data_IF_368058274354
#
_entry.id   IF_368058274354
#
_cell.length_a   1.000
_cell.length_b   1.000
_cell.length_c   1.000
_cell.angle_alpha   90.00
_cell.angle_beta   90.00
_cell.angle_gamma   90.00
#
_symmetry.space_group_name_H-M   'P 1'
#
loop_
_entity.id
_entity.type
_entity.pdbx_description
1 polymer ?
#
# COMPACT_ATOMS: atom_id res chain seq x y z
N UNK A 1 -45.60 46.03 36.14
CA UNK A 1 -46.17 45.37 34.94
C UNK A 1 -45.28 45.03 33.91
N UNK A 2 -44.52 44.47 33.90
CA UNK A 2 -42.89 44.89 33.36
C UNK A 2 -42.52 43.84 32.01
N UNK A 3 -42.55 44.67 30.94
CA UNK A 3 -42.43 43.66 29.53
C UNK A 3 -40.96 43.78 29.27
N UNK A 4 -40.57 42.07 29.68
CA UNK A 4 -39.16 41.63 29.00
C UNK A 4 -39.06 41.69 27.74
N UNK A 5 -37.88 42.54 27.22
CA UNK A 5 -38.22 42.65 25.89
C UNK A 5 -36.85 41.47 25.73
N UNK A 6 -37.17 40.79 24.26
CA UNK A 6 -36.57 39.21 24.14
C UNK A 6 -35.25 39.53 23.63
N UNK A 7 -34.29 39.19 24.65
CA UNK A 7 -32.95 38.92 23.79
C UNK A 7 -32.62 38.21 22.28
N UNK A 8 -32.02 38.66 21.73
CA UNK A 8 -31.46 37.99 20.23
C UNK A 8 -30.65 37.01 20.37
N UNK A 9 -30.94 35.79 20.33
CA UNK A 9 -30.40 34.59 20.34
C UNK A 9 -29.56 34.32 18.98
N UNK A 10 -27.92 34.85 19.01
CA UNK A 10 -27.29 34.50 17.90
C UNK A 10 -27.36 32.76 17.33
N UNK A 11 -27.98 32.20 16.33
CA UNK A 11 -28.18 31.17 16.02
C UNK A 11 -26.83 31.23 14.83
N UNK A 12 -25.60 30.47 15.77
CA UNK A 12 -24.39 29.82 15.32
C UNK A 12 -24.23 28.48 14.82
N UNK A 13 -25.02 28.66 13.44
CA UNK A 13 -24.69 27.48 12.84
C UNK A 13 -23.19 27.46 12.02
N UNK A 14 -22.34 25.98 12.75
CA UNK A 14 -20.99 26.47 12.27
C UNK A 14 -21.20 25.58 10.86
N UNK A 15 -21.02 26.01 9.74
CA UNK A 15 -20.31 25.91 8.61
C UNK A 15 -19.32 24.16 8.50
N UNK A 16 -20.23 23.57 8.32
CA UNK A 16 -19.42 22.24 8.26
C UNK A 16 -18.89 22.09 6.46
N UNK A 17 -17.84 22.13 6.11
CA UNK A 17 -17.10 22.17 4.98
C UNK A 17 -17.47 21.17 4.06
N UNK A 18 -17.74 20.89 3.26
CA UNK A 18 -18.02 19.70 2.38
C UNK A 18 -17.00 18.98 2.02
N UNK A 19 -17.07 17.72 2.52
CA UNK A 19 -16.19 16.74 2.16
C UNK A 19 -15.58 16.37 1.13
N UNK A 20 -14.36 16.74 0.92
CA UNK A 20 -13.53 16.69 0.15
C UNK A 20 -12.87 15.31 -0.17
N UNK A 21 -13.18 13.97 -1.34
CA UNK A 21 -12.50 12.32 -1.06
C UNK A 21 -11.30 13.17 -1.57
N UNK A 22 -9.96 13.11 -0.79
CA UNK A 22 -8.66 13.55 -1.53
C UNK A 22 -8.68 12.67 -3.00
N UNK A 23 -8.07 13.54 -4.12
CA UNK A 23 -7.83 12.24 -5.19
C UNK A 23 -6.33 11.83 -5.11
N UNK A 24 -6.00 10.81 -4.24
CA UNK A 24 -4.84 10.46 -4.06
C UNK A 24 -4.20 9.55 -5.07
N UNK A 25 -2.67 9.87 -5.12
CA UNK A 25 -2.44 9.22 -6.27
C UNK A 25 -1.83 7.12 -5.81
N UNK A 26 -1.94 6.26 -7.06
CA UNK A 26 -1.77 4.82 -6.64
C UNK A 26 -0.28 4.86 -5.83
N UNK A 27 -0.22 4.47 -4.90
CA UNK A 27 0.68 4.08 -3.67
C UNK A 27 0.16 2.32 -3.72
N UNK A 28 1.73 1.42 -2.94
CA UNK A 28 1.36 0.62 -2.35
C UNK A 28 1.77 1.01 -0.77
N UNK A 29 0.64 0.66 0.32
CA UNK A 29 0.89 0.90 1.71
C UNK A 29 1.12 -0.12 2.38
N UNK A 30 0.68 -1.23 2.53
CA UNK A 30 0.67 -2.57 3.47
C UNK A 30 1.43 -3.62 2.56
N UNK A 31 3.16 -3.07 2.61
CA UNK A 31 3.72 -4.52 1.76
C UNK A 31 4.84 -4.86 3.23
N UNK A 32 5.19 -6.29 3.10
CA UNK A 32 5.77 -6.89 3.99
C UNK A 32 6.07 -8.27 2.97
N UNK A 33 7.29 -8.46 3.76
CA UNK A 33 7.87 -9.51 2.82
C UNK A 33 8.01 -10.51 3.95
N UNK A 34 8.24 -11.77 4.19
CA UNK A 34 8.16 -12.96 5.41
C UNK A 34 8.78 -13.89 5.09
N UNK A 35 9.53 -14.73 5.56
CA UNK A 35 9.83 -16.81 5.58
C UNK A 35 8.64 -17.20 5.69
N UNK A 36 7.94 -18.23 5.05
CA UNK A 36 7.84 -19.72 5.99
C UNK A 36 8.23 -20.75 5.61
N UNK A 37 8.76 -21.42 5.86
CA UNK A 37 9.67 -22.68 5.61
C UNK A 37 10.95 -22.08 4.79
N UNK A 38 10.70 -22.58 3.16
CA UNK A 38 11.27 -22.50 2.55
C UNK A 38 10.91 -21.72 1.41
N UNK A 39 9.69 -21.09 1.73
CA UNK A 39 9.05 -19.62 1.07
C UNK A 39 9.58 -18.56 1.59
N UNK A 40 9.40 -17.10 0.47
CA UNK A 40 9.26 -16.69 0.59
C UNK A 40 7.81 -15.47 0.20
N UNK A 41 7.44 -15.08 1.38
CA UNK A 41 5.92 -14.34 1.33
C UNK A 41 6.00 -12.71 0.76
N UNK A 42 5.52 -12.14 -0.50
CA UNK A 42 4.96 -10.85 -0.26
C UNK A 42 3.84 -10.80 -0.18
N UNK A 43 3.23 -9.46 0.39
CA UNK A 43 1.90 -9.20 0.31
C UNK A 43 2.14 -8.23 0.33
N UNK A 44 1.24 -6.98 -0.94
CA UNK A 44 1.02 -5.63 -1.17
C UNK A 44 -0.46 -5.59 -1.28
N UNK A 45 -0.69 -4.21 -0.95
CA UNK A 45 -2.07 -3.44 -1.38
C UNK A 45 -1.89 -2.44 -2.06
N UNK A 46 -2.43 -1.98 -3.31
CA UNK A 46 -2.11 -0.89 -4.20
C UNK A 46 -3.42 0.21 -3.33
N UNK A 47 -3.29 1.06 -2.73
CA UNK A 47 -4.56 2.34 -2.47
C UNK A 47 -4.40 3.29 -3.71
N UNK A 48 -5.32 4.69 -3.14
CA UNK A 48 -5.94 5.45 -3.89
C UNK A 48 -6.66 5.23 -5.80
N UNK A 49 -6.37 5.86 -6.19
CA UNK A 49 -6.95 6.27 -7.81
C UNK A 49 -6.47 5.73 -8.74
N UNK A 50 -6.10 4.80 -9.44
CA UNK A 50 -5.32 4.07 -10.16
C UNK A 50 -6.47 3.46 -11.25
N UNK A 51 -5.48 3.35 -12.48
CA UNK A 51 -6.41 2.29 -13.59
C UNK A 51 -5.62 0.76 -13.58
N UNK A 52 -6.30 -0.10 -14.08
CA UNK A 52 -6.03 -1.91 -13.70
C UNK A 52 -4.82 -1.83 -14.61
N UNK A 53 -4.13 -3.13 -14.01
CA UNK A 53 -2.61 -3.11 -14.34
C UNK A 53 -1.67 -4.01 -13.32
N UNK A 54 -0.73 -4.39 -14.01
CA UNK A 54 0.29 -5.59 -13.36
C UNK A 54 0.57 -4.36 -11.89
N UNK A 55 0.15 -5.38 -11.08
CA UNK A 55 1.65 -5.21 -10.24
C UNK A 55 2.46 -6.14 -9.92
N UNK A 56 3.68 -5.77 -10.18
CA UNK A 56 4.95 -6.87 -10.30
C UNK A 56 6.02 -6.70 -9.06
N UNK A 57 6.66 -8.25 -8.88
CA UNK A 57 7.51 -7.89 -7.58
C UNK A 57 8.65 -8.87 -8.55
N UNK A 58 10.30 -7.66 -8.32
CA UNK A 58 11.40 -8.12 -8.40
C UNK A 58 12.02 -8.54 -7.47
N UNK A 59 12.60 -10.34 -7.03
CA UNK A 59 13.41 -10.36 -6.07
C UNK A 59 14.82 -10.46 -6.31
N UNK A 60 15.45 -10.47 -5.08
CA UNK A 60 16.59 -10.51 -5.26
C UNK A 60 17.46 -11.09 -3.97
N UNK A 61 18.70 -11.60 -4.32
CA UNK A 61 19.25 -12.25 -3.25
C UNK A 61 20.48 -11.18 -2.78
N UNK A 62 20.55 -10.29 -1.80
CA UNK A 62 22.10 -9.33 -1.95
C UNK A 62 21.86 -8.13 -3.09
N UNK A 63 22.37 -8.31 -4.25
CA UNK A 63 22.91 -8.41 -5.35
C UNK A 63 22.06 -8.57 -6.47
N UNK A 64 22.10 -10.42 -5.97
CA UNK A 64 21.82 -11.08 -7.48
C UNK A 64 20.19 -11.29 -7.38
N UNK A 65 19.52 -11.22 -8.94
CA UNK A 65 18.26 -11.25 -9.18
C UNK A 65 17.80 -12.56 -9.29
N UNK A 66 16.64 -13.18 -8.40
CA UNK A 66 16.46 -14.33 -8.31
C UNK A 66 15.21 -14.88 -8.75
N UNK A 67 14.54 -14.11 -8.87
CA UNK A 67 13.07 -14.26 -9.16
C UNK A 67 12.17 -12.98 -9.92
N UNK A 68 10.73 -13.76 -10.51
CA UNK A 68 10.01 -12.13 -10.64
C UNK A 68 8.51 -12.60 -11.06
N UNK A 69 7.54 -11.76 -10.43
CA UNK A 69 6.48 -12.21 -10.68
C UNK A 69 5.38 -10.89 -11.09
N UNK A 70 3.74 -11.30 -11.63
CA UNK A 70 3.36 -10.55 -11.87
C UNK A 70 1.63 -10.90 -11.89
N UNK A 71 0.93 -9.85 -11.15
CA UNK A 71 -0.23 -9.91 -10.86
C UNK A 71 -1.09 -8.70 -11.47
N UNK A 72 -2.43 -9.05 -11.71
CA UNK A 72 -2.96 -7.80 -12.54
C UNK A 72 -3.84 -7.73 -11.02
N UNK A 73 -4.10 -6.28 -11.39
CA UNK A 73 -5.16 -5.69 -9.87
C UNK A 73 -6.05 -4.71 -11.17
N UNK A 74 -7.40 -4.84 -10.39
CA UNK A 74 -7.90 -3.44 -10.57
C UNK A 74 -9.05 -3.43 -9.29
N UNK A 75 -10.05 -2.42 -9.73
CA UNK A 75 -10.90 -1.77 -8.44
C UNK A 75 -11.34 -2.96 -7.42
N UNK A 76 -11.55 -3.72 -7.89
CA UNK A 76 -12.16 -4.86 -7.50
C UNK A 76 -11.10 -5.63 -6.58
N UNK A 77 -9.92 -6.18 -7.07
CA UNK A 77 -8.88 -6.61 -6.14
C UNK A 77 -7.70 -5.68 -6.33
N UNK A 78 -7.12 -5.46 -4.96
CA UNK A 78 -6.23 -4.33 -4.56
C UNK A 78 -5.21 -4.92 -3.75
N UNK A 79 -5.45 -6.08 -3.79
CA UNK A 79 -4.08 -6.57 -2.78
C UNK A 79 -3.59 -7.89 -3.76
N UNK A 80 -2.36 -8.04 -3.50
CA UNK A 80 -1.71 -9.61 -4.04
C UNK A 80 -0.81 -10.41 -3.85
N UNK A 81 -0.92 -11.44 -3.63
CA UNK A 81 0.30 -11.86 -2.83
C UNK A 81 1.21 -13.19 -3.49
N UNK A 82 2.27 -12.54 -3.20
CA UNK A 82 3.56 -13.12 -4.36
C UNK A 82 4.43 -14.33 -3.87
N UNK A 83 4.58 -14.97 -4.04
CA UNK A 83 5.52 -16.85 -3.12
C UNK A 83 6.96 -17.00 -4.13
N UNK A 84 7.91 -17.11 -3.39
CA UNK A 84 9.58 -17.46 -4.12
C UNK A 84 9.65 -18.12 -3.30
N UNK A 85 10.44 -19.80 -3.84
CA UNK A 85 10.71 -20.99 -2.57
C UNK A 85 12.03 -20.21 -2.89
N UNK A 86 12.61 -20.12 -2.02
CA UNK A 86 14.15 -19.79 -0.91
C UNK A 86 14.51 -20.48 -0.21
N UNK A 87 14.64 -21.59 -0.57
CA UNK A 87 15.35 -22.81 1.17
C UNK A 87 16.57 -22.10 1.44
N UNK A 88 17.49 -21.27 0.92
CA UNK A 88 18.98 -21.29 1.76
C UNK A 88 18.39 -19.46 2.67
N UNK A 89 19.02 -19.13 3.60
CA UNK A 89 18.88 -17.90 4.68
C UNK A 89 20.00 -17.37 3.63
N UNK A 90 19.24 -15.60 3.53
CA UNK A 90 20.00 -14.90 2.80
C UNK A 90 19.38 -13.30 3.33
N UNK A 91 20.01 -12.48 2.61
CA UNK A 91 20.07 -10.64 2.36
C UNK A 91 18.96 -11.02 1.23
N UNK A 92 17.10 -10.70 1.53
CA UNK A 92 16.37 -10.83 0.67
C UNK A 92 15.72 -9.19 0.58
N UNK A 93 15.55 -9.06 -0.73
CA UNK A 93 14.86 -8.02 -1.13
C UNK A 93 13.91 -8.36 -2.32
N UNK A 94 12.55 -7.66 -2.26
CA UNK A 94 11.52 -7.54 -3.28
C UNK A 94 11.30 -5.52 -3.80
N UNK A 95 10.83 -5.68 -4.93
CA UNK A 95 10.85 -4.24 -5.16
C UNK A 95 9.92 -4.67 -6.11
N UNK A 96 8.26 -3.63 -5.50
CA UNK A 96 7.17 -4.07 -6.25
C UNK A 96 6.71 -2.59 -6.99
N UNK A 97 6.50 -3.17 -8.28
CA UNK A 97 6.26 -1.90 -9.38
C UNK A 97 4.76 -2.21 -10.08
N UNK A 98 4.32 -1.36 -10.27
CA UNK A 98 2.73 -1.07 -10.52
C UNK A 98 2.74 -0.36 -11.79
N UNK A 99 2.64 -0.65 -13.54
CA UNK A 99 2.22 0.37 -13.98
C UNK A 99 3.65 0.82 -14.82
N UNK A 100 4.70 -0.12 -14.44
CA UNK A 100 6.19 -0.18 -14.54
C UNK A 100 6.83 0.97 -14.31
N UNK A 101 6.29 1.68 -13.01
CA UNK A 101 6.84 2.27 -11.85
C UNK A 101 7.27 1.48 -10.69
N UNK A 102 7.90 1.66 -9.87
CA UNK A 102 8.68 1.18 -8.91
C UNK A 102 8.57 1.59 -7.83
N UNK A 103 7.45 1.32 -6.46
CA UNK A 103 6.33 1.62 -5.97
C UNK A 103 6.80 1.59 -4.20
N UNK A 104 7.51 -0.07 -3.91
CA UNK A 104 7.89 -0.41 -3.11
C UNK A 104 9.03 -0.92 -3.22
N UNK A 105 9.70 -0.83 -2.07
CA UNK A 105 10.88 -2.05 -1.89
C UNK A 105 10.92 -2.55 -0.34
N UNK A 106 10.65 -4.12 -0.07
CA UNK A 106 10.80 -4.91 1.34
C UNK A 106 12.04 -5.37 1.72
N UNK A 107 12.36 -5.51 2.28
CA UNK A 107 13.67 -6.61 2.79
C UNK A 107 13.30 -7.32 4.06
N UNK A 108 14.34 -8.13 4.16
CA UNK A 108 14.11 -9.29 4.98
C UNK A 108 15.98 -9.72 5.16
N UNK A 109 16.36 -9.31 5.93
CA UNK A 109 17.61 -9.82 6.03
C UNK A 109 18.05 -11.06 7.55
N UNK A 110 18.08 -12.48 6.80
CA UNK A 110 18.88 -13.64 7.75
C UNK A 110 20.40 -13.78 7.88
N UNK A 111 20.37 -12.80 7.06
CA UNK A 111 22.18 -13.05 7.02
C UNK A 111 22.47 -11.36 7.40
N UNK A 112 24.15 -11.31 7.61
CA UNK A 112 24.51 -9.90 7.34
C UNK A 112 24.90 -9.37 5.86
N UNK A 113 24.25 -8.38 5.21
CA UNK A 113 23.76 -7.98 3.76
C UNK A 113 25.07 -7.65 2.74
#
# INVERSE_FOLDING_TARGET
MTLGLGGCRYNFVPLLPPVVAPNLPPRVTDASLKRDGDQLTVTATVDGRFEPGYLSVNWFDSTRAIGSDSVYLDASQRTATFKLTAPDEGAYRAVLSFGGAVMRQVELYEVLP
#
